data_IF_906803990625
#
_entry.id   IF_906803990625
#
_cell.length_a   1.000
_cell.length_b   1.000
_cell.length_c   1.000
_cell.angle_alpha   90.00
_cell.angle_beta   90.00
_cell.angle_gamma   90.00
#
_symmetry.space_group_name_H-M   'P 1'
#
loop_
_entity.id
_entity.type
_entity.pdbx_description
1 polymer ?
#
# COMPACT_ATOMS: atom_id res chain seq x y z
N UNK A 1 -7.08 30.50 -17.60
CA UNK A 1 -5.96 30.88 -16.49
C UNK A 1 -6.06 32.64 -15.87
N UNK A 2 -6.09 33.08 -14.67
CA UNK A 2 -5.79 33.83 -14.71
C UNK A 2 -4.50 34.55 -14.07
N UNK A 3 -3.96 35.79 -14.61
CA UNK A 3 -2.86 36.56 -14.47
C UNK A 3 -3.30 37.68 -13.75
N UNK A 4 -2.30 38.37 -13.25
CA UNK A 4 -2.37 39.09 -12.37
C UNK A 4 -0.87 40.21 -13.12
N UNK A 5 -0.70 41.58 -13.27
CA UNK A 5 0.18 42.18 -13.31
C UNK A 5 -0.18 43.41 -12.83
N UNK A 6 0.84 44.05 -12.27
CA UNK A 6 0.14 45.56 -11.36
C UNK A 6 -0.93 45.55 -10.56
N UNK A 7 -1.34 44.62 -10.22
CA UNK A 7 -2.86 44.46 -9.40
C UNK A 7 -4.29 44.40 -10.21
N UNK A 8 -4.06 44.30 -11.73
CA UNK A 8 -5.12 44.18 -12.37
C UNK A 8 -5.11 42.91 -12.90
N UNK A 9 -6.48 42.06 -12.29
CA UNK A 9 -6.05 40.84 -12.88
C UNK A 9 -7.08 40.68 -14.56
N UNK A 10 -5.98 39.51 -15.16
CA UNK A 10 -6.22 39.62 -16.71
C UNK A 10 -6.49 38.04 -16.93
N UNK A 11 -7.79 37.41 -17.44
CA UNK A 11 -8.13 36.12 -18.07
C UNK A 11 -6.92 35.86 -18.84
N UNK A 12 -6.20 35.13 -19.19
CA UNK A 12 -5.32 34.54 -20.08
C UNK A 12 -5.59 33.47 -20.63
N UNK A 13 -6.09 33.34 -21.77
CA UNK A 13 -6.60 32.55 -23.43
C UNK A 13 -5.19 31.69 -23.39
N UNK A 14 -5.80 30.09 -23.06
CA UNK A 14 -4.46 29.24 -23.44
C UNK A 14 -4.26 28.76 -24.60
N UNK A 15 -3.31 28.50 -25.16
CA UNK A 15 -3.42 27.81 -26.46
C UNK A 15 -4.34 26.64 -26.49
N UNK A 16 -5.18 26.80 -27.79
CA UNK A 16 -5.89 25.65 -28.42
C UNK A 16 -5.24 24.64 -28.82
N UNK A 17 -5.47 23.41 -28.36
CA UNK A 17 -4.83 22.31 -28.99
C UNK A 17 -5.60 21.24 -29.54
N UNK A 18 -6.03 20.68 -30.79
CA UNK A 18 -6.64 19.74 -31.24
C UNK A 18 -6.30 18.77 -30.37
N UNK A 19 -7.46 17.70 -30.56
CA UNK A 19 -7.38 16.20 -29.83
C UNK A 19 -6.35 15.62 -30.88
N UNK A 20 -6.19 15.95 -31.93
CA UNK A 20 -5.05 15.31 -33.08
C UNK A 20 -3.47 15.37 -32.66
N UNK A 21 -3.77 16.88 -31.98
CA UNK A 21 -2.31 17.44 -31.45
C UNK A 21 -1.88 16.54 -30.36
N UNK A 22 -2.76 16.93 -29.40
CA UNK A 22 -2.90 15.95 -27.97
C UNK A 22 -2.06 14.54 -28.29
N UNK A 23 -2.85 13.60 -29.18
CA UNK A 23 -2.92 12.34 -29.43
C UNK A 23 -1.40 12.48 -29.88
N UNK A 24 -0.93 12.88 -30.94
CA UNK A 24 0.71 12.73 -31.67
C UNK A 24 1.70 13.21 -30.49
N UNK A 25 1.53 14.28 -29.49
CA UNK A 25 2.42 14.35 -28.65
C UNK A 25 2.23 12.87 -27.38
N UNK A 26 1.15 12.85 -27.24
CA UNK A 26 1.51 11.50 -26.13
C UNK A 26 1.86 10.53 -26.94
N UNK A 27 2.04 10.19 -28.02
CA UNK A 27 2.38 8.88 -28.81
C UNK A 27 3.61 9.09 -29.02
N UNK A 28 4.70 10.29 -29.26
CA UNK A 28 5.56 10.18 -29.37
C UNK A 28 6.44 10.46 -27.53
N UNK A 29 5.51 10.71 -26.94
CA UNK A 29 6.43 10.61 -25.37
C UNK A 29 6.36 9.60 -24.84
N UNK A 30 4.93 8.26 -25.21
CA UNK A 30 5.00 7.07 -25.00
C UNK A 30 6.38 6.32 -25.57
N UNK A 31 6.28 6.64 -26.84
CA UNK A 31 7.62 6.00 -27.64
C UNK A 31 8.96 5.96 -27.01
N UNK A 32 9.18 7.20 -25.84
CA UNK A 32 10.19 7.33 -25.65
C UNK A 32 10.35 6.36 -24.15
N UNK A 33 9.74 5.47 -23.91
CA UNK A 33 9.88 5.37 -22.18
C UNK A 33 8.44 4.63 -22.12
N UNK A 34 8.77 3.27 -21.24
CA UNK A 34 7.57 2.72 -20.74
C UNK A 34 7.35 3.79 -19.65
N UNK A 35 5.39 3.90 -19.30
CA UNK A 35 4.94 4.37 -18.20
C UNK A 35 5.44 3.90 -16.73
N UNK A 36 5.82 4.47 -15.99
CA UNK A 36 6.21 4.25 -14.42
C UNK A 36 5.19 4.44 -13.76
N UNK A 37 4.14 3.65 -13.36
CA UNK A 37 2.75 3.94 -12.71
C UNK A 37 3.38 4.26 -11.44
N UNK A 38 2.55 4.90 -10.54
CA UNK A 38 3.21 4.96 -8.65
C UNK A 38 2.59 3.76 -8.43
N UNK A 39 1.71 3.47 -8.66
CA UNK A 39 0.81 1.94 -8.13
C UNK A 39 0.40 0.76 -9.44
N UNK A 40 0.77 -0.17 -9.43
CA UNK A 40 0.09 -1.30 -10.10
C UNK A 40 -1.47 -1.65 -10.07
N UNK A 41 -1.76 -2.78 -10.67
CA UNK A 41 -3.32 -2.49 -10.55
C UNK A 41 -3.39 -3.46 -9.18
N UNK A 42 -2.69 -4.67 -9.16
CA UNK A 42 -2.29 -5.62 -7.93
C UNK A 42 -2.17 -4.90 -6.61
N UNK A 43 -1.31 -3.76 -6.51
CA UNK A 43 -1.62 -3.18 -5.69
C UNK A 43 -2.39 -2.04 -5.00
N UNK A 44 -3.87 -1.90 -6.08
CA UNK A 44 -4.91 -1.19 -5.98
C UNK A 44 -5.78 -2.17 -5.52
N UNK A 45 -5.89 -3.26 -6.17
CA UNK A 45 -6.56 -4.47 -6.06
C UNK A 45 -6.32 -5.01 -4.28
N UNK A 46 -5.37 -4.93 -3.81
CA UNK A 46 -4.70 -4.91 -2.54
C UNK A 46 -5.03 -4.51 -1.46
N UNK A 47 -5.04 -2.89 -1.64
CA UNK A 47 -5.55 -2.11 -0.79
C UNK A 47 -6.76 -2.13 -0.69
N UNK A 48 -7.87 -1.66 -1.96
CA UNK A 48 -9.21 -2.39 -1.93
C UNK A 48 -9.96 -3.23 -0.79
N UNK A 49 -9.16 -4.50 -1.17
CA UNK A 49 -9.95 -5.77 -0.16
C UNK A 49 -9.51 -5.31 1.30
N UNK A 50 -8.43 -4.56 1.48
CA UNK A 50 -7.57 -4.18 2.24
C UNK A 50 -8.63 -3.49 3.86
N UNK A 51 -9.36 -1.99 2.66
CA UNK A 51 -10.22 -1.56 3.33
C UNK A 51 -11.17 -1.99 3.23
N UNK A 52 -11.59 -3.09 2.83
CA UNK A 52 -13.30 -3.53 3.20
C UNK A 52 -12.97 -4.46 4.40
N UNK A 53 -12.30 -5.51 4.74
CA UNK A 53 -12.11 -6.03 5.94
C UNK A 53 -10.87 -5.35 7.24
N UNK A 54 -11.45 -4.14 7.10
CA UNK A 54 -10.65 -3.02 8.35
C UNK A 54 -11.51 -3.82 9.49
N UNK A 55 -12.92 -4.24 9.79
CA UNK A 55 -13.72 -4.43 11.02
C UNK A 55 -13.50 -5.92 11.44
N UNK A 56 -12.15 -6.43 10.45
CA UNK A 56 -12.46 -7.59 11.20
C UNK A 56 -10.76 -7.85 11.72
N UNK A 57 -10.17 -6.72 11.84
CA UNK A 57 -9.13 -6.94 12.39
C UNK A 57 -8.95 -6.85 13.54
N UNK A 58 -7.87 -8.01 14.01
CA UNK A 58 -7.41 -8.22 16.18
C UNK A 58 -7.15 -6.73 16.12
N UNK A 59 -7.01 -6.31 17.63
CA UNK A 59 -6.87 -5.54 18.06
C UNK A 59 -4.97 -5.44 18.66
N UNK A 60 -4.27 -6.92 18.33
CA UNK A 60 -3.00 -7.33 18.48
C UNK A 60 -2.84 -6.77 17.29
N UNK A 61 -3.44 -6.84 16.22
CA UNK A 61 -2.62 -6.66 14.57
C UNK A 61 -1.15 -5.92 14.83
N UNK A 62 -1.41 -4.53 14.69
CA UNK A 62 -0.04 -3.39 14.66
C UNK A 62 0.90 -3.90 15.60
N UNK A 63 0.55 -4.63 16.67
CA UNK A 63 1.70 -4.90 17.84
C UNK A 63 2.49 -6.14 17.18
N UNK A 64 1.61 -6.72 16.72
CA UNK A 64 2.61 -8.26 16.13
C UNK A 64 3.09 -8.04 14.69
N UNK A 65 2.47 -7.10 14.18
CA UNK A 65 3.00 -6.50 13.02
C UNK A 65 4.45 -6.43 13.02
N UNK A 66 4.50 -4.72 14.13
CA UNK A 66 5.92 -4.39 14.22
C UNK A 66 6.83 -4.99 14.95
N UNK A 67 6.36 -6.54 15.74
CA UNK A 67 7.28 -7.41 16.25
C UNK A 67 7.40 -7.90 15.18
N UNK A 68 6.95 -8.80 14.24
CA UNK A 68 7.14 -9.62 13.52
C UNK A 68 8.40 -9.10 12.45
N UNK A 69 8.44 -7.78 11.92
CA UNK A 69 8.92 -6.87 11.18
C UNK A 69 10.40 -6.67 11.94
N UNK A 70 10.59 -7.06 13.31
CA UNK A 70 11.86 -6.50 14.10
C UNK A 70 12.18 -7.47 14.13
N UNK A 71 11.41 -8.61 14.43
CA UNK A 71 12.38 -10.18 13.98
C UNK A 71 12.81 -10.42 13.10
N UNK A 72 12.22 -9.75 11.88
CA UNK A 72 12.60 -10.35 10.21
C UNK A 72 11.82 -12.04 10.20
N UNK A 73 11.25 -12.19 10.56
CA UNK A 73 10.56 -14.31 10.79
C UNK A 73 9.61 -13.39 11.48
N UNK A 74 8.36 -14.38 11.16
CA UNK A 74 7.22 -14.82 11.39
C UNK A 74 6.46 -16.34 11.88
N UNK A 75 6.62 -16.39 13.02
CA UNK A 75 6.27 -17.65 13.48
C UNK A 75 5.41 -17.68 14.23
N UNK A 76 4.84 -18.85 14.20
CA UNK A 76 3.01 -18.73 15.53
C UNK A 76 3.59 -18.99 16.76
N UNK A 77 4.36 -20.15 17.03
CA UNK A 77 4.68 -20.53 18.31
C UNK A 77 5.19 -19.34 18.72
N UNK A 78 6.04 -18.65 18.56
CA UNK A 78 6.35 -17.24 19.38
C UNK A 78 5.36 -15.81 19.14
N UNK A 79 4.87 -15.76 18.50
CA UNK A 79 3.01 -14.93 18.47
C UNK A 79 2.50 -15.29 19.54
N UNK A 80 2.86 -16.71 19.78
CA UNK A 80 1.77 -17.11 20.91
C UNK A 80 2.17 -16.97 22.19
N UNK A 81 3.55 -17.43 22.22
CA UNK A 81 4.21 -17.48 23.91
C UNK A 81 4.40 -15.66 23.83
N UNK A 82 4.88 -14.51 23.36
CA UNK A 82 4.73 -13.22 23.24
C UNK A 82 3.58 -12.43 23.63
N UNK A 83 2.48 -12.85 22.88
CA UNK A 83 1.41 -11.66 23.28
C UNK A 83 0.56 -12.68 23.93
N UNK A 84 1.00 -13.88 24.52
CA UNK A 84 0.03 -14.52 25.48
C UNK A 84 -1.34 -14.91 24.90
N UNK A 85 -1.74 -14.94 23.61
CA UNK A 85 -2.79 -15.54 22.42
C UNK A 85 -2.52 -16.83 22.29
N UNK A 86 -4.02 -17.73 22.27
CA UNK A 86 -4.40 -18.97 21.55
C UNK A 86 -3.86 -19.15 20.41
N UNK A 87 -3.55 -20.09 19.99
CA UNK A 87 -2.69 -20.45 18.45
C UNK A 87 -3.94 -20.13 17.54
N UNK A 88 -4.96 -20.53 17.81
CA UNK A 88 -5.91 -19.90 16.86
C UNK A 88 -6.44 -18.34 16.30
N UNK A 89 -5.97 -17.56 17.33
CA UNK A 89 -6.18 -15.73 17.44
C UNK A 89 -4.86 -15.83 16.70
N UNK A 90 -3.51 -16.20 16.63
CA UNK A 90 -2.25 -16.08 16.64
C UNK A 90 -2.57 -16.19 14.77
N UNK A 91 -3.23 -17.77 14.38
CA UNK A 91 -3.31 -17.88 13.28
C UNK A 91 -3.86 -16.75 12.29
N UNK A 92 -5.45 -16.20 12.86
CA UNK A 92 -6.24 -15.51 12.24
C UNK A 92 -5.37 -13.87 12.10
N UNK A 93 -4.48 -13.44 13.00
CA UNK A 93 -3.25 -12.06 12.75
C UNK A 93 -2.56 -12.32 11.59
N UNK A 94 -1.74 -13.30 12.05
CA UNK A 94 -1.22 -14.33 10.65
C UNK A 94 -1.49 -13.50 9.39
N UNK A 95 -2.68 -14.96 9.41
CA UNK A 95 -3.41 -14.51 7.95
C UNK A 95 -3.71 -13.16 7.75
N UNK A 96 -4.28 -11.99 8.09
CA UNK A 96 -4.28 -10.47 8.29
C UNK A 96 -2.65 -9.84 7.95
N UNK A 97 -1.73 -10.61 8.66
CA UNK A 97 -0.67 -10.02 7.78
C UNK A 97 -0.45 -10.26 6.69
N UNK A 98 -0.81 -11.31 6.60
CA UNK A 98 -0.60 -12.04 5.06
C UNK A 98 -1.37 -11.03 3.75
N UNK A 99 -2.27 -11.07 4.13
CA UNK A 99 -3.30 -10.13 3.41
C UNK A 99 -3.01 -8.71 2.82
N UNK A 100 -2.34 -8.28 4.22
CA UNK A 100 -1.87 -6.62 4.69
C UNK A 100 -0.61 -6.74 3.43
N UNK A 101 0.29 -7.69 3.05
CA UNK A 101 1.18 -8.15 2.38
C UNK A 101 2.81 -7.52 2.88
N UNK A 102 2.10 -8.07 4.39
CA UNK A 102 3.84 -7.64 5.76
C UNK A 102 4.42 -8.96 5.63
N UNK A 103 3.66 -10.07 5.33
CA UNK A 103 4.31 -11.30 5.78
C UNK A 103 3.95 -12.07 4.15
N UNK A 104 4.91 -13.00 3.53
CA UNK A 104 4.62 -14.15 2.66
C UNK A 104 3.75 -15.38 3.14
N UNK A 105 2.92 -15.73 2.20
CA UNK A 105 2.27 -17.11 2.05
C UNK A 105 2.60 -18.05 3.00
N UNK A 106 2.17 -19.02 3.36
CA UNK A 106 2.48 -19.97 3.90
C UNK A 106 3.09 -21.22 3.07
N UNK A 107 4.39 -21.44 3.75
CA UNK A 107 5.38 -22.24 2.78
C UNK A 107 5.39 -23.70 4.38
N UNK A 108 4.41 -24.39 4.26
CA UNK A 108 4.37 -26.01 5.16
C UNK A 108 4.57 -25.44 6.12
N UNK A 109 5.34 -26.09 6.93
CA UNK A 109 5.93 -25.95 8.00
C UNK A 109 6.79 -24.54 8.66
N UNK A 110 7.77 -23.90 7.24
CA UNK A 110 8.50 -22.93 7.40
C UNK A 110 7.61 -22.31 8.37
N UNK A 111 8.35 -20.77 9.41
CA UNK A 111 8.33 -19.79 9.55
C UNK A 111 8.21 -18.49 7.84
N UNK A 112 7.25 -17.75 7.77
CA UNK A 112 6.68 -17.03 6.89
C UNK A 112 7.76 -15.86 7.24
N UNK A 113 8.03 -15.72 5.99
CA UNK A 113 9.27 -14.22 5.36
C UNK A 113 8.17 -13.36 5.83
N UNK A 114 9.55 -11.94 6.58
CA UNK A 114 8.53 -10.70 6.37
C UNK A 114 9.23 -9.81 4.89
N UNK A 115 8.01 -9.26 4.44
CA UNK A 115 7.97 -8.55 3.36
C UNK A 115 8.15 -7.21 3.03
N UNK A 116 8.14 -6.55 3.78
CA UNK A 116 8.33 -4.80 4.42
C UNK A 116 9.00 -4.37 5.39
N UNK A 117 9.68 -3.30 5.24
CA UNK A 117 10.60 -2.73 6.33
C UNK A 117 9.45 -1.75 7.11
N UNK A 118 10.28 -1.33 8.09
CA UNK A 118 9.33 -0.39 9.16
C UNK A 118 8.81 1.08 8.60
N UNK A 119 9.71 1.66 7.45
CA UNK A 119 8.77 2.44 6.74
C UNK A 119 7.46 2.18 6.31
N UNK A 120 7.82 1.15 5.63
CA UNK A 120 6.35 0.16 4.69
C UNK A 120 5.37 0.10 5.72
N UNK A 121 5.88 -0.49 6.75
CA UNK A 121 4.62 -0.94 7.74
C UNK A 121 3.62 0.29 8.37
N UNK A 122 4.92 1.65 8.50
CA UNK A 122 4.27 2.89 8.34
C UNK A 122 3.08 3.64 7.83
N UNK A 123 2.86 3.11 6.63
CA UNK A 123 1.95 3.40 5.93
C UNK A 123 0.60 2.73 5.84
N UNK A 124 0.81 0.67 6.10
CA UNK A 124 0.17 0.44 5.70
C UNK A 124 -0.59 1.12 7.45
N UNK A 125 -0.45 1.24 8.58
CA UNK A 125 -0.68 1.72 9.27
C UNK A 125 -1.50 3.19 9.77
N UNK A 126 -1.25 3.98 8.69
CA UNK A 126 -1.76 5.13 8.35
C UNK A 126 -3.08 4.65 7.43
N UNK A 127 -3.33 3.96 6.78
CA UNK A 127 -4.07 3.61 5.52
C UNK A 127 -4.94 2.81 6.07
N UNK A 128 -4.99 2.19 7.79
CA UNK A 128 -6.18 1.65 8.51
C UNK A 128 -6.61 2.15 9.42
N UNK A 129 -6.54 3.62 9.52
CA UNK A 129 -6.51 4.61 10.55
C UNK A 129 -7.49 5.64 9.85
N UNK A 130 -8.13 5.38 8.79
CA UNK A 130 -9.07 6.28 7.64
C UNK A 130 -10.46 5.50 7.76
#
# INVERSE_FOLDING_TARGET
MLFSENGMARRLQGAYLSPDEIEAITDFIKEQREPEYLFTHEALVVQMNSLENLDQIDELFKEVATYVVEEGKCSLNKITQVFGIGFNRATQIVNSLEKFGVVSENVGTKPRTVLVEYAELSRIFEGLDY
#
